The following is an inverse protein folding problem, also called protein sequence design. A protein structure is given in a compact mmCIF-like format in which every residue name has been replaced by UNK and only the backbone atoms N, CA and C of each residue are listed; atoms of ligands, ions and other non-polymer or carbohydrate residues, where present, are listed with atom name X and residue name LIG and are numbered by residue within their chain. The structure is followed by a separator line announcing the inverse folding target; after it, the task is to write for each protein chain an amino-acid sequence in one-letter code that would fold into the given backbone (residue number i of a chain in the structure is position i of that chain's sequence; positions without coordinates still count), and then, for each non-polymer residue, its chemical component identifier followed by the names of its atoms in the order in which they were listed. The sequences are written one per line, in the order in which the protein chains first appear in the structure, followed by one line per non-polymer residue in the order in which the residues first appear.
data_IF_006686507911
#
_entry.id   IF_006686507911
#
_cell.length_a   1.000
_cell.length_b   1.000
_cell.length_c   1.000
_cell.angle_alpha   90.00
_cell.angle_beta   90.00
_cell.angle_gamma   90.00
#
_symmetry.space_group_name_H-M   'P 1'
#
loop_
_entity.id
_entity.type
_entity.pdbx_description
1 polymer ?
#
# COMPACT_ATOMS: atom_id res chain seq x y z
N UNK A 1 26.31 10.37 1.71
CA UNK A 1 25.88 9.33 2.07
C UNK A 1 25.26 9.42 3.61
N UNK A 2 24.41 9.57 4.45
CA UNK A 2 24.31 9.69 5.80
C UNK A 2 23.23 8.84 5.81
N UNK A 3 23.85 8.37 6.85
CA UNK A 3 23.59 7.30 7.52
C UNK A 3 22.79 7.61 8.88
N UNK A 4 21.20 8.07 9.40
CA UNK A 4 20.92 8.05 10.10
C UNK A 4 20.91 6.44 11.12
N UNK A 5 22.03 6.37 12.06
CA UNK A 5 21.86 5.26 12.59
C UNK A 5 21.38 5.14 13.94
N UNK A 6 20.17 4.60 13.45
CA UNK A 6 19.19 4.07 14.82
C UNK A 6 18.87 2.62 14.27
N UNK A 7 19.30 1.35 15.09
CA UNK A 7 19.63 -0.11 14.74
C UNK A 7 20.74 -0.05 14.01
N UNK A 8 21.48 -1.06 13.78
CA UNK A 8 22.42 -1.45 12.82
C UNK A 8 21.42 -2.61 11.80
N UNK A 9 20.76 -2.06 11.47
CA UNK A 9 19.84 -3.09 10.31
C UNK A 9 20.41 -2.16 8.84
N UNK A 10 21.23 -2.95 8.18
CA UNK A 10 21.25 -3.38 6.95
C UNK A 10 20.40 -3.48 6.00
N UNK A 11 19.80 -2.85 5.29
CA UNK A 11 18.70 -3.03 4.52
C UNK A 11 19.33 -3.46 2.95
N UNK A 12 18.49 -4.27 2.66
CA UNK A 12 19.43 -4.59 0.94
C UNK A 12 18.23 -4.55 0.03
N UNK A 13 18.37 -4.14 -1.12
CA UNK A 13 16.66 -3.75 -1.97
C UNK A 13 17.26 -4.64 -3.25
N UNK A 14 16.39 -5.58 -3.95
CA UNK A 14 16.90 -6.32 -4.98
C UNK A 14 15.67 -6.19 -5.70
N UNK A 15 15.93 -5.74 -7.25
CA UNK A 15 14.48 -5.46 -8.29
C UNK A 15 14.57 -4.68 -8.55
N UNK A 16 13.56 -4.05 -9.44
CA UNK A 16 13.85 -2.85 -10.49
C UNK A 16 13.33 -1.91 -9.57
N UNK A 17 14.13 -0.44 -9.89
CA UNK A 17 13.92 0.71 -9.08
C UNK A 17 12.38 1.39 -9.48
N UNK A 18 11.57 1.24 -8.35
CA UNK A 18 10.42 1.95 -8.40
C UNK A 18 10.06 3.14 -8.06
N UNK A 19 11.30 4.02 -8.06
CA UNK A 19 11.41 5.55 -8.41
C UNK A 19 10.60 6.20 -9.75
N UNK A 20 10.62 4.96 -10.91
CA UNK A 20 9.99 5.23 -12.13
C UNK A 20 8.80 5.13 -11.94
N UNK A 21 7.75 4.41 -11.10
CA UNK A 21 6.44 4.81 -11.03
C UNK A 21 5.55 5.73 -9.58
N UNK A 22 7.01 6.67 -9.35
CA UNK A 22 6.79 7.34 -8.04
C UNK A 22 5.65 8.07 -8.15
N UNK A 23 5.08 8.74 -9.23
CA UNK A 23 3.97 9.14 -9.58
C UNK A 23 2.71 8.84 -10.13
N UNK A 24 2.82 7.28 -9.92
CA UNK A 24 1.51 6.57 -10.50
C UNK A 24 0.96 6.06 -9.17
N UNK A 25 -0.78 5.65 -9.50
CA UNK A 25 -1.27 4.99 -8.55
C UNK A 25 -0.90 3.63 -8.71
N UNK A 26 -0.20 3.13 -7.27
CA UNK A 26 0.14 1.73 -6.88
C UNK A 26 -0.90 0.83 -5.82
N UNK A 27 -0.62 -0.26 -5.88
CA UNK A 27 -1.16 -1.14 -4.55
C UNK A 27 0.39 -1.89 -4.83
N UNK A 28 0.65 -1.89 -3.26
CA UNK A 28 2.22 -2.78 -2.58
C UNK A 28 1.44 -3.64 -1.89
N UNK A 29 1.81 -4.91 -2.29
CA UNK A 29 1.33 -5.78 -1.56
C UNK A 29 2.64 -6.70 -0.80
N UNK A 30 2.82 -6.80 0.12
CA UNK A 30 3.79 -7.35 1.23
C UNK A 30 3.50 -8.85 1.95
N UNK A 31 4.27 -9.62 2.09
CA UNK A 31 4.26 -10.45 3.10
C UNK A 31 4.58 -9.82 4.51
N UNK A 32 3.49 -10.78 5.63
CA UNK A 32 3.86 -9.97 6.85
C UNK A 32 4.28 -10.77 8.00
N UNK A 33 5.72 -10.11 8.46
CA UNK A 33 6.54 -11.56 9.35
C UNK A 33 6.17 -10.62 10.80
N UNK A 34 6.27 -9.34 10.86
CA UNK A 34 6.46 -8.89 12.01
C UNK A 34 6.01 -7.02 11.80
N UNK A 35 5.96 -6.77 13.37
CA UNK A 35 5.86 -5.38 13.51
C UNK A 35 6.83 -4.63 12.66
N UNK A 36 8.19 -4.79 12.55
CA UNK A 36 9.28 -4.03 11.88
C UNK A 36 9.25 -4.22 10.46
N UNK A 37 8.34 -4.81 9.77
CA UNK A 37 7.36 -4.39 8.12
C UNK A 37 7.71 -3.35 8.07
N UNK A 38 6.81 -2.67 8.62
CA UNK A 38 6.46 -1.17 8.50
C UNK A 38 7.59 -0.04 8.53
N UNK A 39 8.33 -0.37 9.64
CA UNK A 39 9.75 0.30 9.73
C UNK A 39 10.59 0.69 8.82
N UNK A 40 10.58 -0.63 8.02
CA UNK A 40 11.67 -1.48 7.29
C UNK A 40 10.95 -1.01 5.72
N UNK A 41 9.75 -1.04 5.30
CA UNK A 41 8.98 -0.14 4.32
C UNK A 41 9.10 1.02 4.28
N UNK A 42 9.20 1.70 5.61
CA UNK A 42 9.06 3.16 5.34
C UNK A 42 10.89 3.83 5.32
N UNK A 43 11.67 3.10 5.76
CA UNK A 43 12.95 3.43 5.37
C UNK A 43 13.50 3.17 4.31
N UNK A 44 13.05 2.17 3.47
CA UNK A 44 12.94 1.59 1.68
C UNK A 44 12.38 2.87 1.15
N UNK A 45 11.06 3.25 1.54
CA UNK A 45 10.38 4.43 0.75
C UNK A 45 10.35 6.02 0.72
N UNK A 46 11.60 6.39 2.06
CA UNK A 46 11.29 7.38 2.38
C UNK A 46 12.47 8.83 1.21
N UNK A 47 13.23 7.91 0.69
CA UNK A 47 13.70 8.68 -0.91
C UNK A 47 13.50 8.32 -1.77
N UNK A 48 12.55 8.01 -1.84
CA UNK A 48 11.71 7.69 -3.22
C UNK A 48 10.65 8.33 -3.58
N UNK A 49 11.00 9.59 -4.53
CA UNK A 49 9.84 9.93 -5.33
C UNK A 49 10.42 11.67 -4.75
N UNK A 50 12.00 11.59 -4.44
CA UNK A 50 12.61 13.01 -4.35
C UNK A 50 12.97 13.01 -5.39
N UNK A 51 12.47 13.61 -6.85
CA UNK A 51 13.17 14.02 -7.88
C UNK A 51 13.68 15.51 -7.31
N UNK A 52 15.01 15.51 -7.18
CA UNK A 52 15.79 16.49 -7.48
C UNK A 52 15.27 17.57 -8.63
N UNK A 53 14.36 18.48 -8.79
CA UNK A 53 14.42 19.65 -9.58
C UNK A 53 16.13 20.23 -9.58
N UNK A 54 16.49 19.63 -10.04
CA UNK A 54 17.70 20.40 -10.81
C UNK A 54 17.88 20.50 -11.91
N UNK A 55 17.36 20.92 -12.72
CA UNK A 55 17.43 22.35 -13.43
C UNK A 55 16.41 22.84 -13.95
N UNK A 56 17.02 24.28 -13.97
CA UNK A 56 15.69 25.51 -14.29
C UNK A 56 14.70 26.22 -13.34
N UNK A 57 15.58 27.14 -13.52
CA UNK A 57 14.51 28.89 -12.44
C UNK A 57 12.73 28.25 -12.48
N UNK A 58 12.21 28.35 -10.91
CA UNK A 58 11.89 29.51 -10.84
C UNK A 58 11.37 29.28 -8.96
N UNK A 59 11.58 29.89 -8.54
CA UNK A 59 11.56 29.90 -6.94
C UNK A 59 9.98 30.80 -7.18
N UNK A 60 8.94 30.24 -6.72
CA UNK A 60 7.57 30.22 -5.92
C UNK A 60 6.79 29.35 -6.27
N UNK A 61 6.90 28.04 -5.48
CA UNK A 61 5.96 27.20 -5.03
C UNK A 61 6.81 26.21 -4.70
N UNK A 62 6.94 25.92 -2.80
CA UNK A 62 7.10 25.32 -2.10
C UNK A 62 6.21 23.98 -2.32
N UNK A 63 6.22 23.32 -2.61
CA UNK A 63 5.71 22.15 -2.88
C UNK A 63 6.41 21.08 -2.78
N UNK A 64 6.53 20.77 -1.17
CA UNK A 64 7.55 20.29 -0.38
C UNK A 64 7.87 18.69 -0.94
N UNK A 65 8.79 18.34 -0.86
CA UNK A 65 9.39 16.88 -1.60
C UNK A 65 7.79 16.06 -1.45
N UNK A 66 7.65 15.40 -2.90
CA UNK A 66 6.99 14.12 -2.95
C UNK A 66 6.94 13.05 -2.72
N UNK A 67 7.29 12.77 -1.21
CA UNK A 67 7.94 11.24 -1.05
C UNK A 67 6.44 10.61 -1.22
N UNK A 68 7.11 9.11 -1.88
CA UNK A 68 6.20 8.26 -1.73
C UNK A 68 5.61 7.76 -0.27
N UNK A 69 6.34 8.03 0.64
CA UNK A 69 5.42 7.47 2.37
C UNK A 69 4.65 8.73 2.58
N UNK A 70 4.88 10.28 1.88
CA UNK A 70 3.51 10.87 2.07
C UNK A 70 2.62 11.14 1.30
N UNK A 71 2.42 9.95 0.51
CA UNK A 71 1.00 9.70 -0.34
C UNK A 71 0.85 8.19 -0.32
N UNK A 72 1.62 7.29 0.52
CA UNK A 72 0.90 6.23 0.75
C UNK A 72 0.02 6.22 2.00
N UNK A 73 -1.11 5.22 1.62
CA UNK A 73 -1.53 5.22 2.73
C UNK A 73 -1.55 3.32 2.81
N UNK A 74 -2.01 3.45 4.26
CA UNK A 74 -2.14 1.95 5.18
C UNK A 74 -3.20 1.60 5.33
N UNK A 75 -3.18 0.08 5.40
CA UNK A 75 -4.46 -0.47 5.84
C UNK A 75 -4.25 -1.26 7.03
N UNK A 76 -4.42 -1.27 8.15
CA UNK A 76 -3.96 -1.59 9.26
C UNK A 76 -5.31 -1.79 10.50
N UNK A 77 -4.31 -3.27 11.11
CA UNK A 77 -5.15 -3.49 12.36
C UNK A 77 -6.04 -2.50 13.34
N UNK A 78 -6.93 -2.41 13.49
CA UNK A 78 -7.67 -1.68 14.23
C UNK A 78 -7.17 -1.45 15.86
N UNK A 79 -6.38 -2.59 16.45
CA UNK A 79 -5.97 -2.34 17.34
C UNK A 79 -4.42 -1.16 17.82
N UNK A 80 -4.08 -0.71 16.69
CA UNK A 80 -2.53 -0.26 16.40
C UNK A 80 -3.42 1.13 16.69
N UNK A 81 -4.35 1.49 16.68
CA UNK A 81 -4.93 2.76 16.90
C UNK A 81 -4.92 3.74 18.05
N UNK A 82 -4.60 2.51 19.28
CA UNK A 82 -4.52 2.94 20.42
C UNK A 82 -2.64 3.31 20.61
N UNK A 83 -1.83 3.06 19.95
CA UNK A 83 -0.29 3.29 19.56
C UNK A 83 0.26 4.63 19.52
N UNK A 84 0.92 4.95 19.95
CA UNK A 84 1.98 6.55 19.06
C UNK A 84 1.87 6.34 17.59
N UNK A 85 2.32 5.26 16.88
CA UNK A 85 2.58 5.09 15.59
C UNK A 85 0.80 5.39 15.07
N UNK A 86 -0.23 4.84 15.87
CA UNK A 86 -1.67 4.84 15.48
C UNK A 86 -2.06 6.12 15.33
N UNK A 87 -1.97 7.29 16.23
CA UNK A 87 -1.92 8.50 16.23
C UNK A 87 -1.53 8.98 15.57
N UNK A 88 0.16 9.26 14.80
CA UNK A 88 0.37 9.33 13.34
C UNK A 88 -0.16 9.08 12.11
N UNK A 89 -0.74 7.86 12.24
CA UNK A 89 -1.23 7.32 11.15
C UNK A 89 -2.94 8.06 10.88
N UNK A 90 -3.61 8.02 12.06
CA UNK A 90 -5.13 8.66 12.16
C UNK A 90 -4.48 9.88 11.55
N UNK A 91 -3.70 10.94 11.83
CA UNK A 91 -3.68 12.02 11.23
C UNK A 91 -3.10 11.76 9.91
N UNK A 92 -2.27 11.08 9.34
CA UNK A 92 -1.92 10.86 8.17
C UNK A 92 -3.15 10.41 7.03
N UNK A 93 -4.17 9.65 8.23
CA UNK A 93 -5.31 9.64 7.23
C UNK A 93 -5.11 7.95 6.88
N UNK A 94 -4.78 7.37 6.99
CA UNK A 94 -4.56 5.73 7.17
C UNK A 94 -5.84 5.33 7.46
N UNK A 95 -6.65 3.54 6.99
CA UNK A 95 -7.38 3.05 7.19
C UNK A 95 -7.32 1.91 8.44
N UNK A 96 -7.69 2.19 9.36
CA UNK A 96 -7.61 1.07 10.51
C UNK A 96 -8.93 -0.16 10.28
N UNK A 97 -8.60 -1.38 9.87
CA UNK A 97 -9.64 -2.11 9.35
C UNK A 97 -10.08 -2.92 10.86
N UNK A 98 -11.22 -3.59 11.47
CA UNK A 98 -11.44 -4.31 12.33
C UNK A 98 -11.22 -5.26 11.89
N UNK A 99 -10.66 -6.63 12.29
CA UNK A 99 -10.37 -8.41 12.21
C UNK A 99 -11.41 -8.83 12.64
N UNK A 100 -12.47 -9.92 12.04
CA UNK A 100 -13.19 -10.48 12.84
C UNK A 100 -14.19 -10.84 11.51
N UNK A 101 -15.05 -12.13 11.78
CA UNK A 101 -16.02 -12.55 10.72
C UNK A 101 -17.39 -11.34 11.11
N UNK A 102 -17.54 -11.11 12.36
CA UNK A 102 -19.05 -10.53 12.19
C UNK A 102 -19.08 -9.14 11.56
N UNK A 103 -17.45 -8.39 11.62
CA UNK A 103 -17.58 -6.90 11.01
C UNK A 103 -17.59 -6.93 9.87
N UNK A 104 -16.86 -8.36 9.09
CA UNK A 104 -15.98 -8.39 7.95
C UNK A 104 -16.71 -7.28 6.99
N UNK A 105 -18.28 -7.61 6.31
CA UNK A 105 -19.02 -6.53 5.55
C UNK A 105 -19.10 -5.54 5.80
N UNK A 106 -19.45 -4.90 6.81
CA UNK A 106 -19.19 -3.59 7.25
C UNK A 106 -17.86 -3.08 7.41
N UNK A 107 -16.69 -3.59 7.41
CA UNK A 107 -15.24 -2.54 7.98
C UNK A 107 -15.12 -2.69 6.14
N UNK A 108 -15.67 -3.77 5.32
CA UNK A 108 -15.23 -3.05 3.52
C UNK A 108 -16.41 -2.39 2.82
N UNK A 109 -17.88 -1.95 3.62
CA UNK A 109 -18.19 -0.79 3.11
C UNK A 109 -17.15 0.55 3.67
N UNK A 110 -17.00 0.51 4.77
CA UNK A 110 -16.19 0.96 5.41
C UNK A 110 -14.92 1.97 4.54
N UNK A 111 -14.15 0.80 4.39
CA UNK A 111 -12.73 0.96 3.24
C UNK A 111 -13.64 1.96 2.31
N UNK A 112 -14.62 1.29 1.48
CA UNK A 112 -14.83 2.06 -0.07
C UNK A 112 -15.47 3.15 0.55
N UNK A 113 -16.17 3.44 1.35
CA UNK A 113 -16.35 5.07 1.44
C UNK A 113 -15.44 5.63 1.45
N UNK A 114 -14.48 5.32 2.53
CA UNK A 114 -12.90 6.00 2.82
C UNK A 114 -11.88 6.24 1.57
N UNK A 115 -11.50 5.20 1.01
CA UNK A 115 -11.45 5.21 -0.37
C UNK A 115 -11.85 6.59 -1.25
N UNK A 116 -13.42 6.80 -1.52
CA UNK A 116 -14.00 7.72 -2.10
C UNK A 116 -13.69 8.80 -1.68
N UNK A 117 -13.81 9.58 -0.31
CA UNK A 117 -13.91 10.28 0.37
C UNK A 117 -12.70 11.07 0.32
N UNK A 118 -11.28 10.09 0.84
CA UNK A 118 -9.90 10.73 1.05
C UNK A 118 -8.72 10.25 0.57
N UNK A 119 -9.39 9.47 -0.76
CA UNK A 119 -7.82 9.01 -1.18
C UNK A 119 -7.27 9.74 -2.19
N UNK A 120 -8.15 10.41 -3.24
CA UNK A 120 -7.06 11.44 -4.07
C UNK A 120 -7.60 12.33 -4.14
N UNK A 121 -8.67 13.13 -2.73
CA UNK A 121 -8.94 13.67 -2.00
C UNK A 121 -7.53 14.56 -1.59
N UNK A 122 -6.64 13.58 -0.44
CA UNK A 122 -5.25 13.88 0.04
C UNK A 122 -4.50 13.51 -0.86
N UNK A 123 -5.00 13.56 -2.09
CA UNK A 123 -3.28 13.40 -3.15
C UNK A 123 -2.67 12.09 -2.29
N UNK A 124 -3.36 10.61 -2.25
CA UNK A 124 -2.84 9.65 -2.46
C UNK A 124 -2.84 8.71 -3.61
N UNK A 125 -1.77 7.97 -3.70
CA UNK A 125 -1.21 7.20 -4.64
C UNK A 125 -1.08 5.88 -4.52
N UNK A 126 -0.37 6.04 -3.49
CA UNK A 126 0.38 3.97 -2.66
C UNK A 126 -0.69 3.83 -1.94
N UNK A 127 -0.90 2.30 -2.10
CA UNK A 127 -1.86 1.62 -0.88
C UNK A 127 -1.28 1.12 -0.54
N UNK A 128 -0.52 0.52 0.92
CA UNK A 128 0.23 -0.92 1.03
C UNK A 128 -0.51 -2.09 1.95
N UNK A 129 -0.59 -3.33 1.77
CA UNK A 129 -1.25 -4.51 1.84
C UNK A 129 -0.94 -5.42 2.28
N UNK A 130 -1.36 -5.87 3.64
CA UNK A 130 -0.35 -7.05 4.29
C UNK A 130 -1.42 -8.07 3.69
N UNK A 131 -1.85 -8.85 2.55
CA UNK A 131 -2.78 -9.79 2.47
C UNK A 131 -3.18 -11.23 3.14
N UNK A 132 -1.53 -11.38 4.09
CA UNK A 132 -2.20 -12.13 4.95
C UNK A 132 -3.06 -11.76 6.13
N UNK A 133 -3.20 -10.75 6.24
CA UNK A 133 -4.42 -10.13 6.97
C UNK A 133 -3.84 -10.43 8.67
N UNK A 134 -2.30 -10.35 8.91
CA UNK A 134 -1.79 -10.62 10.18
C UNK A 134 -0.87 -11.37 9.84
N UNK A 135 0.06 -11.24 10.83
CA UNK A 135 1.84 -12.04 10.67
C UNK A 135 1.31 -13.41 10.34
N UNK A 136 2.36 -14.09 9.32
CA UNK A 136 2.80 -15.25 8.68
C UNK A 136 2.09 -16.56 10.16
N UNK A 137 3.16 -16.25 11.27
CA UNK A 137 3.36 -17.37 12.68
C UNK A 137 2.01 -17.34 12.61
N UNK A 138 0.89 -16.01 12.94
CA UNK A 138 -0.11 -16.64 13.46
C UNK A 138 -1.59 -17.09 12.14
N UNK A 139 -0.96 -17.40 11.13
CA UNK A 139 -1.61 -17.41 9.75
C UNK A 139 -1.38 -18.66 9.29
N UNK A 140 -0.36 -18.81 9.26
CA UNK A 140 0.31 -20.28 8.80
C UNK A 140 -0.64 -21.14 8.53
N UNK A 141 -0.70 -21.65 9.91
CA UNK A 141 -1.82 -23.47 10.47
C UNK A 141 -3.26 -23.36 9.88
N UNK A 142 -3.93 -21.93 9.60
CA UNK A 142 -5.28 -21.65 9.32
C UNK A 142 -4.91 -21.66 8.00
N UNK A 143 -4.31 -21.12 7.25
CA UNK A 143 -3.88 -20.89 5.67
C UNK A 143 -3.63 -22.07 5.37
N UNK A 144 -2.53 -23.05 6.05
CA UNK A 144 -2.60 -24.67 5.72
C UNK A 144 -3.46 -25.62 5.61
N UNK A 145 -4.65 -25.20 6.56
CA UNK A 145 -5.81 -26.31 6.73
C UNK A 145 -7.07 -25.86 6.03
N UNK A 146 -6.70 -24.58 5.59
CA UNK A 146 -8.03 -24.30 4.23
C UNK A 146 -7.49 -24.71 2.98
N UNK A 147 -5.83 -24.32 2.83
CA UNK A 147 -5.55 -24.90 1.72
C UNK A 147 -5.48 -26.73 1.27
N UNK A 148 -5.08 -27.63 2.08
CA UNK A 148 -5.30 -28.72 2.65
C UNK A 148 -7.44 -28.93 2.09
N UNK A 149 -7.74 -28.47 2.72
CA UNK A 149 -9.29 -29.13 2.56
C UNK A 149 -9.93 -28.58 1.34
N UNK A 150 -9.59 -27.28 0.41
CA UNK A 150 -9.66 -26.82 -0.84
C UNK A 150 -8.61 -27.46 -2.16
N UNK A 151 -7.90 -27.95 -1.93
CA UNK A 151 -7.08 -28.55 -2.84
C UNK A 151 -6.20 -27.59 -3.42
N UNK A 152 -5.80 -26.66 -2.66
CA UNK A 152 -4.93 -25.34 -3.14
C UNK A 152 -3.08 -25.64 -2.79
N UNK A 153 -2.37 -25.14 -3.35
CA UNK A 153 -0.95 -25.31 -2.76
C UNK A 153 -0.73 -24.96 -1.72
N UNK A 154 -0.09 -25.69 -0.96
CA UNK A 154 1.16 -25.69 0.09
C UNK A 154 2.07 -24.28 0.11
N UNK A 155 1.65 -23.42 0.95
CA UNK A 155 3.25 -22.26 1.04
C UNK A 155 3.28 -22.42 2.55
N UNK A 156 4.34 -22.29 2.32
CA UNK A 156 5.53 -21.48 3.78
C UNK A 156 5.91 -20.51 4.16
N UNK A 157 6.69 -20.07 3.25
CA UNK A 157 6.71 -18.86 3.29
C UNK A 157 5.51 -17.39 3.22
N UNK A 158 4.76 -18.24 2.83
CA UNK A 158 3.42 -16.56 2.99
C UNK A 158 2.29 -17.77 2.86
N UNK A 159 1.06 -17.01 3.27
CA UNK A 159 -0.10 -17.73 3.08
C UNK A 159 -1.12 -17.18 1.74
N UNK A 160 -2.63 -18.04 1.91
CA UNK A 160 -2.90 -17.30 0.92
C UNK A 160 -3.79 -16.25 0.83
N UNK A 161 -3.62 -15.39 -0.15
CA UNK A 161 -4.04 -13.80 0.39
C UNK A 161 -5.50 -13.88 0.34
N UNK A 162 -6.01 -13.01 1.52
CA UNK A 162 -7.15 -12.47 1.57
C UNK A 162 -7.71 -11.25 0.53
N UNK A 163 -8.29 -11.67 -0.35
CA UNK A 163 -8.76 -10.88 -1.52
C UNK A 163 -10.13 -9.69 -1.09
N UNK A 164 -10.39 -10.04 0.26
CA UNK A 164 -11.60 -8.87 0.20
C UNK A 164 -11.44 -7.23 0.30
N UNK A 165 -10.34 -6.70 0.60
CA UNK A 165 -9.96 -5.72 0.78
C UNK A 165 -9.17 -5.09 -0.63
N UNK A 166 -8.86 -5.88 -1.24
CA UNK A 166 -7.80 -5.70 -2.51
C UNK A 166 -8.71 -5.66 -3.10
N UNK A 167 -9.92 -5.98 -3.57
CA UNK A 167 -10.85 -6.50 -4.64
C UNK A 167 -11.78 -5.46 -4.64
N UNK A 168 -12.04 -4.34 -3.23
CA UNK A 168 -12.77 -2.87 -2.93
C UNK A 168 -11.56 -2.00 -3.63
N UNK A 169 -10.62 -2.24 -3.32
CA UNK A 169 -9.55 -1.30 -3.60
C UNK A 169 -9.71 -1.09 -5.19
N UNK A 170 -9.68 -2.22 -5.56
CA UNK A 170 -9.10 -2.13 -7.18
C UNK A 170 -10.61 -1.73 -7.92
N UNK A 171 -11.71 -1.91 -7.35
CA UNK A 171 -13.15 -1.64 -7.81
C UNK A 171 -13.38 -0.07 -7.85
N UNK A 172 -12.86 0.14 -6.52
CA UNK A 172 -13.17 1.57 -6.52
C UNK A 172 -12.12 2.77 -7.15
N UNK A 173 -11.10 2.37 -6.88
CA UNK A 173 -9.94 2.96 -8.16
C UNK A 173 -10.02 2.90 -9.72
N UNK A 174 -9.80 1.65 -9.81
CA UNK A 174 -9.98 1.61 -11.46
C UNK A 174 -11.54 1.91 -11.52
N UNK A 175 -12.66 1.41 -11.26
CA UNK A 175 -13.98 1.51 -11.97
C UNK A 175 -14.97 3.12 -11.98
N UNK A 176 -14.26 3.84 -11.24
CA UNK A 176 -13.84 5.40 -11.39
C UNK A 176 -13.60 6.31 -12.49
N UNK A 177 -12.91 5.69 -12.75
CA UNK A 177 -11.85 6.03 -14.40
C UNK A 177 -12.84 5.81 -15.44
N UNK A 178 -13.62 4.94 -15.50
CA UNK A 178 -14.33 4.20 -16.51
C UNK A 178 -15.43 5.73 -16.90
N UNK A 179 -15.97 5.90 -15.81
CA UNK A 179 -17.50 6.75 -15.22
C UNK A 179 -16.93 8.25 -15.59
N UNK A 180 -15.25 8.40 -15.93
CA UNK A 180 -15.13 9.87 -15.91
C UNK A 180 -14.65 10.36 -16.99
N UNK A 181 -15.34 10.35 -18.18
CA UNK A 181 -14.87 10.91 -19.29
C UNK A 181 -16.16 12.15 -19.79
N UNK A 182 -15.45 12.74 -20.04
CA UNK A 182 -15.96 13.67 -21.45
C UNK A 182 -15.03 14.31 -21.84
N UNK A 183 -14.33 14.27 -22.75
CA UNK A 183 -13.70 15.04 -24.29
C UNK A 183 -12.93 14.19 -24.97
N UNK A 184 -13.91 13.91 -26.47
CA UNK A 184 -13.30 13.67 -27.12
C UNK A 184 -11.45 13.61 -28.36
N UNK A 185 -11.39 12.97 -28.70
CA UNK A 185 -10.09 13.45 -29.13
C UNK A 185 -9.43 11.92 -29.83
N UNK A 186 -9.47 11.47 -30.91
CA UNK A 186 -8.80 10.33 -31.98
C UNK A 186 -7.93 8.71 -30.74
N UNK A 187 -8.42 8.22 -31.27
CA UNK A 187 -7.45 6.45 -31.16
C UNK A 187 -6.28 6.66 -31.70
N UNK A 188 -5.60 6.80 -31.06
CA UNK A 188 -3.89 6.12 -31.12
C UNK A 188 -3.53 6.18 -29.87
N UNK A 189 -2.41 5.27 -29.46
CA UNK A 189 -2.07 4.97 -28.01
C UNK A 189 -3.18 4.53 -27.22
N UNK A 190 -3.47 2.99 -26.54
CA UNK A 190 -3.59 2.56 -25.39
C UNK A 190 -2.88 3.50 -24.32
N UNK A 191 -3.30 4.13 -23.52
CA UNK A 191 -2.75 4.75 -22.19
C UNK A 191 -3.42 3.64 -21.49
N UNK A 192 -2.88 2.22 -21.10
CA UNK A 192 -3.43 1.36 -20.42
C UNK A 192 -3.23 1.79 -18.67
N UNK A 193 -4.00 2.42 -18.01
CA UNK A 193 -3.73 3.19 -16.58
C UNK A 193 -2.85 2.07 -15.39
N UNK A 194 -1.38 1.80 -15.41
CA UNK A 194 -0.68 0.91 -14.51
C UNK A 194 -0.98 1.19 -13.52
N UNK A 195 -1.81 0.42 -12.71
CA UNK A 195 -2.14 -0.36 -11.45
C UNK A 195 -1.13 -1.23 -11.32
N UNK A 196 0.11 -0.71 -10.97
CA UNK A 196 1.13 -1.63 -10.32
C UNK A 196 0.95 -2.57 -9.10
N UNK A 197 1.15 -3.62 -9.08
CA UNK A 197 1.08 -4.38 -8.36
C UNK A 197 2.63 -5.04 -7.91
N UNK A 198 2.82 -4.38 -6.52
CA UNK A 198 4.28 -5.58 -5.59
C UNK A 198 4.07 -6.81 -5.07
N UNK A 199 5.21 -7.47 -5.28
CA UNK A 199 5.04 -8.57 -4.27
C UNK A 199 6.60 -8.12 -3.58
N UNK A 200 6.73 -8.11 -2.40
CA UNK A 200 7.56 -7.81 -1.25
C UNK A 200 7.22 -9.11 -0.41
N UNK A 201 9.03 -9.79 -0.51
CA UNK A 201 9.10 -10.53 0.29
C UNK A 201 10.37 -10.78 1.16
N UNK A 202 10.87 -10.52 2.43
CA UNK A 202 11.80 -11.29 3.24
C UNK A 202 12.26 -12.50 4.12
N UNK A 203 13.23 -12.89 4.08
CA UNK A 203 12.96 -14.39 4.84
C UNK A 203 13.91 -13.79 6.37
#
# INVERSE_FOLDING_TARGET
MTALKLFVLTVMEWGEDIKTISEDEAVMLVNHQATGDVCTLMMCLQDKGLVSHTEGRDRLRERGSQRVVAQMMWLMDHIFKYTNFGIVSLIHGDFFIRQGKSHRDQQLLLLKKHLENNYRSRDRKWIVLFPEGGFLRKRRETSQSFAKKNNLPFLTHVTLPRVGATKIILRALVARQENGSPAGGDTKELGMMAFSIFFFSWN
#
